data_IF_726667896490
#
_entry.id   IF_726667896490
#
_cell.length_a   1.000
_cell.length_b   1.000
_cell.length_c   1.000
_cell.angle_alpha   90.00
_cell.angle_beta   90.00
_cell.angle_gamma   90.00
#
_symmetry.space_group_name_H-M   'P 1'
#
loop_
_entity.id
_entity.type
_entity.pdbx_description
1 polymer ?
#
# COMPACT_ATOMS: atom_id res chain seq x y z
N UNK A 1 38.38 -31.04 -10.64
CA UNK A 1 37.37 -30.90 -9.06
C UNK A 1 35.75 -30.53 -9.27
N UNK A 2 35.28 -31.09 -9.04
CA UNK A 2 33.62 -30.84 -9.70
C UNK A 2 33.35 -30.40 -8.37
N UNK A 3 32.68 -29.25 -8.49
CA UNK A 3 31.98 -28.10 -7.48
C UNK A 3 30.38 -29.18 -7.49
N UNK A 4 30.27 -29.65 -6.50
CA UNK A 4 28.53 -30.08 -6.06
C UNK A 4 27.82 -28.78 -6.16
N UNK A 5 27.15 -28.73 -6.94
CA UNK A 5 26.39 -27.53 -7.04
C UNK A 5 25.21 -27.19 -5.60
N UNK A 6 25.75 -26.11 -4.58
CA UNK A 6 24.50 -26.04 -3.26
C UNK A 6 23.36 -26.26 -3.93
N UNK A 7 22.95 -27.04 -2.66
CA UNK A 7 20.82 -27.03 -3.25
C UNK A 7 20.33 -25.85 -2.83
N UNK A 8 19.77 -25.45 -3.88
CA UNK A 8 19.08 -24.90 -3.95
C UNK A 8 18.17 -24.68 -2.92
N UNK A 9 18.05 -23.91 -1.65
CA UNK A 9 17.56 -23.66 -1.01
C UNK A 9 15.75 -23.68 -1.75
N UNK A 10 14.94 -24.93 -0.44
CA UNK A 10 13.45 -24.94 -1.44
C UNK A 10 12.61 -23.57 -0.72
N UNK A 11 12.31 -23.44 -1.92
CA UNK A 11 11.41 -22.30 -2.12
C UNK A 11 10.24 -22.15 -0.87
N UNK A 12 9.74 -21.72 -0.09
CA UNK A 12 8.54 -21.94 0.66
C UNK A 12 7.10 -21.04 -0.03
N UNK A 13 7.29 -20.19 -0.79
CA UNK A 13 6.83 -19.38 -1.10
C UNK A 13 6.96 -18.85 -2.59
N UNK A 14 6.21 -18.75 -3.59
CA UNK A 14 6.82 -18.69 -4.82
C UNK A 14 6.51 -17.05 -5.30
N UNK A 15 5.04 -16.57 -4.60
CA UNK A 15 4.33 -14.93 -4.33
C UNK A 15 4.77 -14.38 -3.11
N UNK A 16 5.12 -13.32 -3.80
CA UNK A 16 5.25 -12.33 -2.37
C UNK A 16 4.18 -11.01 -2.62
N UNK A 17 3.43 -10.57 -1.70
CA UNK A 17 2.93 -9.44 -2.42
C UNK A 17 2.86 -8.78 -0.94
N UNK A 18 3.47 -7.45 -1.63
CA UNK A 18 3.67 -5.99 -0.06
C UNK A 18 2.20 -5.23 -0.46
N UNK A 19 2.69 -4.63 1.06
CA UNK A 19 1.47 -3.54 0.85
C UNK A 19 2.23 -2.41 0.42
N UNK A 20 1.88 -1.48 0.48
CA UNK A 20 2.65 -0.16 -0.04
C UNK A 20 2.82 0.84 0.85
N UNK A 21 2.12 1.56 1.39
CA UNK A 21 2.03 2.69 2.20
C UNK A 21 2.50 1.81 4.16
N UNK A 22 3.80 2.38 4.13
CA UNK A 22 4.44 1.90 5.35
C UNK A 22 4.84 0.17 5.34
N UNK A 23 5.01 0.08 4.21
CA UNK A 23 5.95 -1.33 3.49
C UNK A 23 7.09 -1.17 3.30
N UNK A 24 6.69 -0.30 1.62
CA UNK A 24 7.92 -0.22 1.19
C UNK A 24 7.91 1.28 1.05
N UNK A 25 6.44 1.96 1.32
CA UNK A 25 6.98 3.72 1.20
C UNK A 25 6.96 4.11 2.61
N UNK A 26 7.83 4.87 2.81
CA UNK A 26 7.97 5.27 4.29
C UNK A 26 6.82 6.72 3.89
N UNK A 27 5.39 6.51 4.56
CA UNK A 27 4.25 6.97 4.04
C UNK A 27 3.91 7.60 5.34
N UNK A 28 3.78 6.85 6.43
CA UNK A 28 2.57 6.73 7.51
C UNK A 28 2.85 8.26 8.31
N UNK A 29 3.50 8.87 9.08
CA UNK A 29 3.81 10.08 9.44
C UNK A 29 2.77 10.99 8.07
N UNK A 30 3.14 11.09 7.09
CA UNK A 30 2.55 12.59 6.14
C UNK A 30 1.33 11.34 6.11
N UNK A 31 0.33 10.65 6.03
CA UNK A 31 -0.77 9.94 5.89
C UNK A 31 -1.42 9.97 7.16
N UNK A 32 -0.87 10.17 8.24
CA UNK A 32 -1.73 10.58 9.45
C UNK A 32 -1.62 11.84 9.48
N UNK A 33 -0.63 12.87 9.54
CA UNK A 33 -1.18 14.26 9.38
C UNK A 33 -1.75 14.60 8.63
N UNK A 34 -2.19 13.95 6.89
CA UNK A 34 -3.26 14.36 6.19
C UNK A 34 -4.30 13.86 6.31
N UNK A 35 -4.61 12.79 7.16
CA UNK A 35 -5.85 12.68 7.72
C UNK A 35 -6.28 13.52 8.92
N UNK A 36 -5.52 14.10 9.75
CA UNK A 36 -5.74 14.79 10.79
C UNK A 36 -6.21 16.47 10.36
N UNK A 37 -5.06 16.82 9.39
CA UNK A 37 -5.69 18.10 8.56
C UNK A 37 -6.91 18.30 8.03
N UNK A 38 -7.23 17.16 7.46
CA UNK A 38 -8.62 17.23 6.11
C UNK A 38 -9.80 17.26 7.56
N UNK A 39 -9.53 16.21 8.45
CA UNK A 39 -10.87 16.55 9.35
C UNK A 39 -10.83 17.39 9.96
N UNK A 40 -9.65 18.44 10.69
CA UNK A 40 -9.66 19.96 10.99
C UNK A 40 -10.67 20.86 9.98
N UNK A 41 -10.35 20.43 8.66
CA UNK A 41 -11.05 21.24 7.88
C UNK A 41 -11.96 20.76 7.27
N UNK A 42 -12.79 20.02 7.20
CA UNK A 42 -14.21 19.64 7.16
C UNK A 42 -14.93 20.11 9.08
N UNK A 43 -13.91 20.49 9.98
CA UNK A 43 -14.68 20.98 11.42
C UNK A 43 -15.01 19.52 12.33
N UNK A 44 -14.46 18.26 12.09
CA UNK A 44 -14.42 17.15 12.56
C UNK A 44 -13.30 17.11 13.98
N UNK A 45 -13.73 16.10 15.03
CA UNK A 45 -12.55 16.02 16.13
C UNK A 45 -11.44 15.27 15.73
N UNK A 46 -10.36 15.96 15.67
CA UNK A 46 -8.89 15.42 15.01
C UNK A 46 -8.22 14.31 15.93
N UNK A 47 -8.34 13.17 14.83
CA UNK A 47 -7.83 11.72 15.47
C UNK A 47 -6.48 11.79 16.22
N UNK A 48 -5.99 11.40 17.20
CA UNK A 48 -5.03 11.39 17.44
C UNK A 48 -3.83 10.48 16.41
N UNK A 49 -2.52 10.54 16.68
CA UNK A 49 -1.50 9.94 15.64
C UNK A 49 -1.93 8.40 15.50
N UNK A 50 -1.94 7.71 16.78
CA UNK A 50 -2.60 6.30 16.96
C UNK A 50 -3.70 6.01 15.94
N UNK A 51 -4.55 6.83 16.35
CA UNK A 51 -6.28 6.57 15.45
C UNK A 51 -5.63 6.82 14.07
N UNK A 52 -5.06 7.64 13.60
CA UNK A 52 -5.25 8.04 12.27
C UNK A 52 -4.23 7.29 11.30
N UNK A 53 -2.97 6.80 12.15
CA UNK A 53 -2.29 5.55 11.96
C UNK A 53 -2.33 3.97 11.46
N UNK A 54 -3.80 4.08 12.43
CA UNK A 54 -4.27 2.96 12.72
C UNK A 54 -4.69 2.31 11.31
N UNK A 55 -5.79 3.52 10.53
CA UNK A 55 -6.23 3.01 9.31
C UNK A 55 -5.73 2.78 8.21
N UNK A 56 -4.49 2.93 8.06
CA UNK A 56 -3.68 2.47 6.98
C UNK A 56 -3.35 1.69 6.43
N UNK A 57 -3.87 1.56 4.76
CA UNK A 57 -4.01 -0.01 4.52
C UNK A 57 -4.94 -0.48 4.15
N UNK A 58 -6.21 0.43 4.73
CA UNK A 58 -7.64 0.50 4.25
C UNK A 58 -8.08 1.54 3.02
N UNK A 59 -8.96 0.86 2.12
CA UNK A 59 -9.52 1.96 1.70
C UNK A 59 -9.98 3.36 1.90
N UNK A 60 -9.85 4.53 1.10
CA UNK A 60 -9.58 5.53 1.62
C UNK A 60 -10.85 6.40 2.35
N UNK A 61 -12.40 6.01 1.85
CA UNK A 61 -13.18 6.66 2.33
C UNK A 61 -13.42 5.32 3.45
N UNK A 62 -13.72 4.51 3.64
CA UNK A 62 -13.48 3.45 5.15
C UNK A 62 -12.74 4.31 5.72
N UNK A 63 -11.32 4.31 5.49
CA UNK A 63 -10.30 5.05 6.43
C UNK A 63 -10.65 6.15 7.36
N UNK A 64 -11.12 6.89 6.48
CA UNK A 64 -11.67 8.26 6.93
C UNK A 64 -12.78 8.15 7.91
N UNK A 65 -13.70 7.56 7.64
CA UNK A 65 -14.89 6.72 8.22
C UNK A 65 -14.97 6.88 9.84
N UNK A 66 -13.71 5.71 9.36
CA UNK A 66 -13.25 4.85 10.80
C UNK A 66 -12.07 6.35 11.55
N UNK A 67 -11.53 6.49 11.00
CA UNK A 67 -10.46 7.72 12.06
C UNK A 67 -11.73 8.83 12.47
N UNK A 68 -12.64 9.38 11.82
CA UNK A 68 -13.37 10.74 12.16
C UNK A 68 -14.76 10.27 12.45
N UNK A 69 -15.03 9.33 12.96
CA UNK A 69 -17.07 8.44 13.34
C UNK A 69 -17.64 10.10 13.29
N UNK A 70 -17.16 11.08 14.30
CA UNK A 70 -17.79 12.43 14.18
C UNK A 70 -18.40 12.84 13.18
N UNK A 71 -17.81 12.76 12.17
CA UNK A 71 -17.86 13.37 10.49
C UNK A 71 -19.34 13.43 9.87
N UNK A 72 -20.33 13.82 9.95
CA UNK A 72 -21.63 13.35 9.29
C UNK A 72 -20.95 12.88 7.75
N UNK A 73 -21.55 11.82 7.25
CA UNK A 73 -21.84 11.41 6.06
C UNK A 73 -21.95 12.26 4.97
N UNK A 74 -22.56 12.87 4.58
CA UNK A 74 -22.63 13.94 3.73
C UNK A 74 -21.07 14.63 3.26
N UNK A 75 -20.81 14.75 4.45
CA UNK A 75 -19.00 15.11 4.71
C UNK A 75 -18.47 14.50 3.88
N UNK A 76 -18.19 13.41 4.02
CA UNK A 76 -17.26 11.98 3.33
C UNK A 76 -16.82 12.55 2.07
N UNK A 77 -17.32 13.08 0.92
CA UNK A 77 -16.87 13.64 0.06
C UNK A 77 -15.76 14.23 0.01
N UNK A 78 -16.12 15.44 0.73
CA UNK A 78 -15.30 16.69 0.87
C UNK A 78 -14.35 16.17 1.62
N UNK A 79 -14.15 15.50 3.02
CA UNK A 79 -13.52 14.89 3.58
C UNK A 79 -12.49 14.35 2.98
N UNK A 80 -12.80 13.54 1.90
CA UNK A 80 -12.15 12.57 0.77
C UNK A 80 -10.96 13.44 -0.07
N UNK A 81 -11.63 14.49 -0.58
CA UNK A 81 -11.32 15.69 -1.37
C UNK A 81 -10.28 16.73 -0.57
N UNK A 82 -10.59 16.90 0.78
CA UNK A 82 -9.21 17.49 1.79
C UNK A 82 -8.26 16.51 1.79
N UNK A 83 -8.38 15.26 2.37
CA UNK A 83 -7.18 14.14 2.39
C UNK A 83 -6.15 14.48 1.19
N UNK A 84 -6.60 14.24 -0.23
CA UNK A 84 -6.42 14.00 -1.76
C UNK A 84 -5.40 15.73 -1.88
N UNK A 85 -5.62 16.84 -1.26
CA UNK A 85 -5.23 17.68 -1.07
C UNK A 85 -4.15 17.98 -0.46
N UNK A 86 -4.17 17.64 1.15
CA UNK A 86 -3.34 17.47 1.73
C UNK A 86 -2.08 16.48 0.75
N UNK A 87 -2.59 15.28 1.05
CA UNK A 87 -1.60 14.36 0.36
C UNK A 87 -0.71 14.86 -0.65
N UNK A 88 -1.26 15.43 -1.69
CA UNK A 88 -0.50 15.80 -3.18
C UNK A 88 0.33 16.76 -2.86
N UNK A 89 -0.06 17.82 -2.30
CA UNK A 89 1.03 18.47 -1.42
C UNK A 89 2.05 18.42 -0.70
N UNK A 90 2.15 17.00 -0.15
CA UNK A 90 3.56 16.42 0.10
C UNK A 90 3.79 14.94 0.07
N UNK A 91 3.23 14.53 -0.96
CA UNK A 91 3.80 13.24 -1.56
C UNK A 91 5.04 13.07 -2.24
N UNK A 92 5.71 14.58 -2.29
CA UNK A 92 6.93 14.69 -2.80
C UNK A 92 8.26 14.07 -2.08
N UNK A 93 7.54 14.74 -0.69
CA UNK A 93 8.62 14.25 0.75
C UNK A 93 8.39 12.84 0.88
N UNK A 94 8.02 11.71 0.00
CA UNK A 94 7.56 10.63 0.59
C UNK A 94 8.84 9.97 -0.18
N UNK A 95 9.33 8.76 0.57
CA UNK A 95 10.57 7.88 -0.20
C UNK A 95 10.15 6.46 -0.01
N UNK A 96 11.34 5.53 -0.53
CA UNK A 96 10.83 4.54 0.00
C UNK A 96 11.77 4.12 1.38
N UNK A 97 11.11 3.34 2.10
CA UNK A 97 12.31 2.40 3.09
C UNK A 97 13.55 2.18 2.50
N UNK A 98 14.95 2.56 3.19
CA UNK A 98 15.88 1.84 2.88
C UNK A 98 16.35 0.49 3.28
N UNK A 99 17.06 0.35 1.83
CA UNK A 99 16.96 -1.19 1.37
C UNK A 99 15.77 -1.60 0.32
N UNK A 100 14.52 -1.42 0.04
CA UNK A 100 13.27 -1.89 -0.48
C UNK A 100 14.22 -2.03 -2.10
N UNK A 101 14.77 -1.26 -2.24
CA UNK A 101 15.40 -1.50 -4.13
C UNK A 101 16.59 -2.82 -3.70
N UNK A 102 17.51 -3.08 -3.13
CA UNK A 102 17.85 -4.40 -2.58
C UNK A 102 17.75 -5.28 -2.34
N UNK A 103 16.74 -5.02 -1.72
CA UNK A 103 15.63 -6.38 -1.20
C UNK A 103 14.52 -6.69 -2.49
N UNK A 104 13.99 -5.73 -3.30
CA UNK A 104 13.34 -6.05 -4.45
C UNK A 104 14.54 -6.75 -5.36
N UNK A 105 15.44 -6.18 -5.77
CA UNK A 105 16.25 -6.58 -6.72
C UNK A 105 16.87 -8.34 -6.52
N UNK A 106 16.81 -8.60 -4.84
CA UNK A 106 17.20 -10.13 -4.41
C UNK A 106 16.28 -11.02 -4.51
N UNK A 107 14.78 -10.45 -4.59
CA UNK A 107 14.19 -11.37 -4.43
C UNK A 107 13.69 -11.81 -6.40
N UNK A 108 13.39 -10.94 -6.98
CA UNK A 108 13.90 -10.71 -8.18
C UNK A 108 14.74 -11.98 -8.42
N UNK A 109 16.41 -11.50 -8.09
CA UNK A 109 16.95 -12.54 -8.71
C UNK A 109 16.56 -14.24 -8.00
N UNK A 110 16.08 -14.19 -7.22
CA UNK A 110 15.70 -15.87 -6.47
C UNK A 110 14.68 -16.25 -7.09
N UNK A 111 13.93 -15.93 -8.21
CA UNK A 111 12.36 -15.84 -8.82
C UNK A 111 11.52 -15.66 -8.40
N UNK A 112 11.32 -14.95 -7.32
CA UNK A 112 9.87 -14.69 -6.78
C UNK A 112 9.03 -13.73 -7.95
N UNK A 113 7.71 -14.14 -7.75
CA UNK A 113 6.88 -13.35 -8.49
C UNK A 113 6.51 -12.50 -7.42
N UNK A 114 6.76 -11.08 -7.58
CA UNK A 114 6.43 -9.43 -7.08
C UNK A 114 5.34 -8.88 -7.29
N UNK A 115 4.10 -8.78 -6.28
CA UNK A 115 3.20 -8.00 -6.36
C UNK A 115 2.77 -7.31 -5.23
N UNK A 116 1.95 -6.52 -5.33
CA UNK A 116 1.48 -4.77 -4.64
C UNK A 116 -0.16 -5.43 -4.32
N UNK A 117 -0.54 -5.47 -2.60
CA UNK A 117 -2.16 -5.19 -2.65
C UNK A 117 -2.14 -4.17 -1.47
N UNK A 118 -3.02 -3.21 -2.18
CA UNK A 118 -2.82 -1.64 -1.54
C UNK A 118 -4.25 -0.96 -1.27
N UNK A 119 -4.32 -0.56 -0.27
CA UNK A 119 -5.83 0.48 0.25
C UNK A 119 -5.52 1.95 -0.91
N UNK A 120 -4.81 1.62 -1.81
CA UNK A 120 -4.25 3.02 -2.84
C UNK A 120 -5.36 3.00 -3.92
N UNK A 121 -6.28 3.54 -4.65
CA UNK A 121 -6.23 4.05 -5.78
C UNK A 121 -5.43 3.03 -6.86
N UNK A 122 -6.18 3.16 -8.30
CA UNK A 122 -5.46 2.42 -9.54
C UNK A 122 -4.27 3.53 -9.55
N UNK A 123 -5.11 4.73 -9.78
CA UNK A 123 -4.24 6.41 -10.36
C UNK A 123 -2.74 6.36 -8.96
N UNK A 124 -3.58 6.07 -8.26
CA UNK A 124 -2.81 6.59 -6.66
C UNK A 124 -1.60 5.65 -6.39
N UNK A 125 -1.41 4.33 -6.89
CA UNK A 125 -0.53 3.66 -7.15
C UNK A 125 0.50 3.99 -8.14
N UNK A 126 -0.06 4.08 -9.25
CA UNK A 126 0.78 4.60 -11.02
C UNK A 126 1.77 5.55 -10.57
N UNK A 127 1.14 6.53 -9.92
CA UNK A 127 1.29 8.23 -9.53
C UNK A 127 2.65 7.25 -8.59
N UNK A 128 2.27 6.80 -7.67
CA UNK A 128 3.36 6.49 -6.76
C UNK A 128 4.95 5.24 -7.50
N UNK A 129 4.07 4.05 -8.06
CA UNK A 129 5.38 3.96 -8.86
C UNK A 129 6.04 4.36 -9.85
N UNK A 130 5.46 5.74 -10.47
CA UNK A 130 6.48 6.40 -11.08
C UNK A 130 7.32 7.07 -10.68
N UNK A 131 6.83 7.41 -9.06
CA UNK A 131 7.38 8.70 -8.41
C UNK A 131 9.23 7.86 -7.82
N UNK A 132 8.93 6.78 -7.85
CA UNK A 132 10.06 5.89 -7.04
C UNK A 132 10.67 4.84 -8.07
N UNK A 133 10.68 5.14 -9.68
CA UNK A 133 10.98 4.26 -10.89
C UNK A 133 10.68 2.59 -10.80
N UNK A 134 9.47 2.25 -9.78
CA UNK A 134 9.66 0.94 -9.73
C UNK A 134 8.55 0.37 -10.67
N UNK A 135 8.25 0.99 -11.77
CA UNK A 135 7.20 0.53 -12.81
C UNK A 135 7.92 -0.65 -13.74
N UNK A 136 6.99 -1.81 -13.96
CA UNK A 136 7.38 -2.88 -14.46
C UNK A 136 8.19 -3.98 -13.56
N UNK A 137 8.53 -3.45 -12.21
CA UNK A 137 9.27 -4.13 -10.87
C UNK A 137 8.11 -5.42 -10.59
N UNK A 138 6.83 -4.80 -10.42
CA UNK A 138 5.66 -6.22 -9.77
C UNK A 138 5.00 -6.68 -10.81
N UNK A 139 5.22 -8.17 -10.95
CA UNK A 139 4.44 -8.56 -12.07
C UNK A 139 2.39 -8.79 -11.96
N UNK A 140 2.20 -8.36 -10.62
CA UNK A 140 0.98 -7.68 -10.68
C UNK A 140 0.61 -7.24 -9.53
N UNK A 141 -0.29 -6.33 -9.46
CA UNK A 141 -1.25 -5.77 -8.23
C UNK A 141 -2.45 -5.16 -8.22
N UNK A 142 -3.15 -5.16 -7.09
CA UNK A 142 -4.47 -4.78 -6.56
C UNK A 142 -4.26 -3.80 -5.84
N UNK A 143 -5.80 -2.94 -6.13
CA UNK A 143 -5.89 -1.46 -5.32
C UNK A 143 -7.36 -1.34 -4.90
N UNK A 144 -7.38 -0.69 -4.20
CA UNK A 144 -8.65 -0.67 -3.28
C UNK A 144 -10.22 -0.15 -4.44
N UNK A 145 -9.89 0.28 -5.27
CA UNK A 145 -10.70 0.34 -6.20
C UNK A 145 -11.54 -0.62 -7.73
N UNK A 146 -10.35 -2.00 -7.44
CA UNK A 146 -10.53 -2.69 -8.35
C UNK A 146 -11.46 -3.74 -7.60
N UNK A 147 -10.99 -3.85 -6.61
CA UNK A 147 -11.62 -4.90 -6.14
C UNK A 147 -12.25 -4.86 -4.47
N UNK A 148 -12.31 -6.17 -3.25
CA UNK A 148 -12.48 -5.57 -2.36
C UNK A 148 -11.51 -5.23 -1.43
N UNK A 149 -11.74 -4.23 -0.46
CA UNK A 149 -10.69 -3.62 -0.22
C UNK A 149 -10.03 -4.44 1.32
N UNK A 150 -9.02 -4.28 1.73
CA UNK A 150 -8.41 -4.88 2.60
C UNK A 150 -9.30 -4.66 4.24
N UNK A 151 -9.84 -5.66 5.37
CA UNK A 151 -9.24 -6.76 5.41
C UNK A 151 -9.39 -7.88 4.31
N UNK A 152 -10.37 -7.99 3.29
CA UNK A 152 -11.06 -9.14 2.84
C UNK A 152 -10.01 -9.44 2.12
N UNK A 153 -9.71 -11.06 2.29
CA UNK A 153 -8.68 -11.56 1.78
C UNK A 153 -8.61 -11.79 -0.50
N UNK A 154 -9.78 -10.82 -1.08
CA UNK A 154 -9.89 -11.10 -2.17
C UNK A 154 -8.79 -10.75 -3.17
N UNK A 155 -8.28 -9.31 -3.09
CA UNK A 155 -6.95 -9.20 -3.26
C UNK A 155 -5.63 -10.05 -3.34
N UNK A 156 -5.50 -10.72 -2.63
CA UNK A 156 -4.85 -11.69 -2.32
C UNK A 156 -5.40 -12.99 -2.98
N UNK A 157 -6.18 -13.26 -2.96
CA UNK A 157 -7.04 -14.72 -4.18
C UNK A 157 -7.02 -14.13 -5.29
N UNK A 158 -7.12 -12.87 -5.72
CA UNK A 158 -6.68 -12.46 -7.37
C UNK A 158 -5.33 -12.74 -7.90
N UNK A 159 -4.61 -11.88 -6.77
CA UNK A 159 -3.21 -12.08 -7.33
C UNK A 159 -2.68 -13.62 -7.19
N UNK A 160 -3.36 -14.36 -6.44
CA UNK A 160 -2.51 -15.99 -6.48
C UNK A 160 -3.18 -16.16 -7.78
N UNK A 161 -4.70 -16.16 -8.23
CA UNK A 161 -5.15 -16.45 -9.54
C UNK A 161 -4.29 -15.99 -10.81
N UNK A 162 -4.38 -14.61 -10.81
CA UNK A 162 -3.46 -14.14 -11.77
C UNK A 162 -2.47 -14.78 -12.27
N UNK A 163 -1.12 -14.81 -11.19
CA UNK A 163 -0.42 -15.34 -11.12
C UNK A 163 0.31 -17.17 -11.39
N UNK A 164 -1.51 -17.90 -11.04
CA UNK A 164 -1.28 -19.45 -11.42
C UNK A 164 -0.47 -19.83 -9.87
N UNK A 165 -0.46 -19.08 -9.11
CA UNK A 165 0.54 -19.44 -7.43
C UNK A 165 -0.55 -20.17 -6.53
N UNK A 166 -0.43 -20.73 -5.74
CA UNK A 166 -0.76 -21.63 -4.43
C UNK A 166 -0.56 -21.00 -3.27
N UNK A 167 0.44 -20.30 -3.47
CA UNK A 167 0.90 -20.22 -2.04
C UNK A 167 1.29 -18.44 -2.11
N UNK A 168 1.53 -17.72 -0.93
CA UNK A 168 1.47 -16.14 -0.93
C UNK A 168 2.36 -15.78 0.43
N UNK A 169 3.16 -15.01 0.46
CA UNK A 169 3.76 -14.31 1.80
C UNK A 169 4.11 -12.78 1.66
#
# INVERSE_FOLDING_TARGET
>A
MSQNPTPALARNFDLIAFDWDGTLFDSTAIITRCIQEAVRDVGGAVPSDKEASYVIGMALLPALAHAAPDVPKEKYPLLGERYRHHYLAHQDDITLFHGVLALLAELKGLNHHLAVATGKSRKGLDDALQAVDLRGVFHASRTADETRGKPHPLMLNELMAQLDRKSVV
#
